data_IF_782085529142
#
_entry.id   IF_782085529142
#
_cell.length_a   1.000
_cell.length_b   1.000
_cell.length_c   1.000
_cell.angle_alpha   90.00
_cell.angle_beta   90.00
_cell.angle_gamma   90.00
#
_symmetry.space_group_name_H-M   'P 1'
#
loop_
_entity.id
_entity.type
_entity.pdbx_description
1 polymer ?
#
# COMPACT_ATOMS: atom_id res chain seq x y z
N UNK A 1 -49.57 -35.51 -48.69
CA UNK A 1 -48.86 -34.39 -48.89
C UNK A 1 -48.33 -34.38 -47.71
N UNK A 2 -47.50 -34.50 -46.83
CA UNK A 2 -46.26 -34.17 -45.37
C UNK A 2 -45.43 -33.68 -46.39
N UNK A 3 -45.13 -32.37 -45.99
CA UNK A 3 -43.45 -32.05 -45.76
C UNK A 3 -43.82 -30.38 -45.90
N UNK A 4 -42.88 -30.09 -43.95
CA UNK A 4 -42.79 -29.18 -44.08
C UNK A 4 -43.25 -28.83 -42.48
N UNK A 5 -42.78 -29.34 -41.28
CA UNK A 5 -42.58 -28.76 -39.98
C UNK A 5 -41.43 -29.59 -39.16
N UNK A 6 -39.72 -29.13 -39.73
CA UNK A 6 -39.14 -29.10 -39.02
C UNK A 6 -37.76 -28.25 -39.35
N UNK A 7 -38.11 -26.98 -39.09
CA UNK A 7 -36.68 -25.83 -39.19
C UNK A 7 -37.18 -24.74 -37.96
N UNK A 8 -37.12 -24.55 -36.65
CA UNK A 8 -37.83 -23.48 -36.27
C UNK A 8 -36.99 -23.80 -34.64
N UNK A 9 -36.41 -25.11 -34.64
CA UNK A 9 -36.17 -24.96 -32.61
C UNK A 9 -34.00 -24.98 -33.20
N UNK A 10 -33.72 -24.70 -34.08
CA UNK A 10 -32.06 -24.16 -33.75
C UNK A 10 -31.23 -22.93 -34.10
N UNK A 11 -32.10 -22.17 -34.19
CA UNK A 11 -31.78 -20.85 -34.01
C UNK A 11 -31.72 -19.73 -33.02
N UNK A 12 -32.80 -20.72 -31.84
CA UNK A 12 -32.56 -19.69 -30.63
C UNK A 12 -31.49 -20.51 -29.61
N UNK A 13 -31.07 -21.34 -29.63
CA UNK A 13 -29.89 -22.16 -29.08
C UNK A 13 -28.74 -21.35 -29.14
N UNK A 14 -28.62 -21.17 -30.58
CA UNK A 14 -27.29 -20.46 -30.71
C UNK A 14 -27.05 -18.76 -30.23
N UNK A 15 -28.31 -17.98 -30.42
CA UNK A 15 -28.37 -16.70 -29.90
C UNK A 15 -28.21 -16.71 -27.95
N UNK A 16 -29.18 -18.00 -27.68
CA UNK A 16 -28.70 -18.09 -26.14
C UNK A 16 -27.13 -18.26 -25.79
N UNK A 17 -26.52 -19.16 -26.65
CA UNK A 17 -25.17 -19.38 -26.26
C UNK A 17 -23.86 -18.65 -26.50
N UNK A 18 -24.38 -16.99 -27.57
CA UNK A 18 -24.03 -15.99 -28.08
C UNK A 18 -23.62 -14.93 -26.68
N UNK A 19 -25.00 -14.89 -26.50
CA UNK A 19 -25.28 -14.08 -25.55
C UNK A 19 -24.49 -14.15 -23.94
N UNK A 20 -24.51 -15.72 -23.50
CA UNK A 20 -23.67 -16.16 -22.53
C UNK A 20 -22.41 -15.55 -22.25
N UNK A 21 -21.45 -16.26 -23.99
CA UNK A 21 -20.34 -16.14 -23.74
C UNK A 21 -20.01 -14.23 -24.11
N UNK A 22 -20.68 -13.57 -24.37
CA UNK A 22 -20.69 -12.05 -24.17
C UNK A 22 -20.64 -11.30 -22.73
N UNK A 23 -21.44 -12.16 -22.07
CA UNK A 23 -21.50 -11.75 -20.30
C UNK A 23 -19.93 -12.06 -19.80
N UNK A 24 -19.54 -12.88 -20.66
CA UNK A 24 -17.96 -13.09 -19.28
C UNK A 24 -17.03 -12.66 -19.67
N UNK A 25 -16.96 -12.08 -20.91
CA UNK A 25 -16.15 -10.97 -21.45
C UNK A 25 -15.97 -9.52 -20.50
N UNK A 26 -17.21 -9.19 -19.95
CA UNK A 26 -17.73 -7.86 -19.50
C UNK A 26 -17.07 -7.28 -18.23
N UNK A 27 -16.41 -8.65 -17.28
CA UNK A 27 -16.02 -8.16 -15.95
C UNK A 27 -14.80 -8.68 -15.45
N UNK A 28 -13.85 -7.69 -15.86
CA UNK A 28 -12.49 -8.22 -15.91
C UNK A 28 -11.61 -6.67 -16.79
N UNK A 29 -12.22 -5.52 -16.72
CA UNK A 29 -11.23 -4.33 -16.63
C UNK A 29 -11.61 -3.38 -15.83
N UNK A 30 -10.64 -3.23 -14.63
CA UNK A 30 -10.75 -2.28 -13.77
C UNK A 30 -10.45 -1.23 -14.36
N UNK A 31 -11.13 -0.25 -14.93
CA UNK A 31 -10.52 0.81 -15.45
C UNK A 31 -10.47 1.39 -14.67
N UNK A 32 -9.11 1.63 -13.79
CA UNK A 32 -8.26 2.78 -12.97
C UNK A 32 -8.59 3.52 -14.33
N UNK A 33 -9.17 4.82 -13.51
CA UNK A 33 -9.41 6.04 -13.92
C UNK A 33 -7.64 6.38 -14.52
N UNK A 34 -7.21 7.18 -15.56
CA UNK A 34 -6.28 7.49 -15.72
C UNK A 34 -5.67 8.80 -14.72
N UNK A 35 -4.54 8.25 -13.76
CA UNK A 35 -4.01 9.43 -12.68
C UNK A 35 -3.57 10.48 -13.30
N UNK A 36 -4.70 11.45 -12.95
CA UNK A 36 -4.67 12.87 -12.99
C UNK A 36 -3.44 13.64 -12.40
N UNK A 37 -2.98 14.71 -12.75
CA UNK A 37 -2.02 15.52 -11.98
C UNK A 37 -2.64 15.95 -10.81
N UNK A 38 -1.93 16.02 -9.64
CA UNK A 38 -2.60 16.17 -8.24
C UNK A 38 -2.22 17.51 -8.17
N UNK A 39 -3.87 17.97 -7.85
CA UNK A 39 -3.46 19.54 -7.12
C UNK A 39 -3.70 19.73 -5.62
N UNK A 40 -2.62 20.42 -5.23
CA UNK A 40 -2.74 20.14 -3.66
C UNK A 40 -2.76 21.96 -3.50
N UNK A 41 -2.53 22.38 -2.02
CA UNK A 41 -2.83 23.58 -1.74
C UNK A 41 -1.04 23.90 -1.10
N UNK A 42 -1.26 25.35 -1.10
CA UNK A 42 0.14 25.63 -1.08
C UNK A 42 0.39 26.26 0.28
N UNK A 43 1.06 26.83 1.27
CA UNK A 43 1.14 26.95 2.59
C UNK A 43 2.53 28.21 2.71
N UNK A 44 2.43 29.22 3.05
CA UNK A 44 3.68 30.00 3.16
C UNK A 44 4.26 28.86 3.99
N UNK A 45 4.70 28.55 4.91
CA UNK A 45 5.29 27.86 5.61
C UNK A 45 4.52 27.00 6.87
N UNK A 46 5.20 26.16 7.32
CA UNK A 46 4.55 25.19 8.29
C UNK A 46 3.80 25.80 9.69
N UNK A 47 3.61 27.18 9.33
CA UNK A 47 2.73 27.19 11.05
C UNK A 47 1.62 27.95 10.15
N UNK A 48 1.36 28.42 8.54
CA UNK A 48 0.49 28.51 7.89
C UNK A 48 -0.64 27.99 8.68
N UNK A 49 -2.09 28.59 8.39
CA UNK A 49 -3.41 28.12 9.23
C UNK A 49 -4.16 28.24 7.62
N UNK A 50 -3.76 29.01 6.72
CA UNK A 50 -4.50 29.42 5.24
C UNK A 50 -3.66 28.87 4.31
N UNK A 51 -4.18 28.06 3.47
CA UNK A 51 -3.24 28.33 2.20
C UNK A 51 -3.20 29.83 0.59
N UNK A 52 -2.05 29.41 0.83
CA UNK A 52 -1.63 31.11 -0.14
C UNK A 52 -2.44 30.70 -1.97
N UNK A 53 -2.52 29.43 -2.20
CA UNK A 53 -3.12 28.82 -3.34
C UNK A 53 -3.23 27.58 -3.55
N UNK A 54 -3.27 27.23 -4.88
CA UNK A 54 -3.35 25.83 -5.23
C UNK A 54 -2.11 25.74 -6.21
N UNK A 55 -1.15 24.21 -6.18
CA UNK A 55 -0.29 23.80 -7.01
C UNK A 55 -0.34 22.99 -7.89
N UNK A 56 0.10 22.57 -8.68
CA UNK A 56 0.24 21.16 -9.23
C UNK A 56 1.65 20.53 -8.01
N UNK A 57 1.25 19.23 -7.67
CA UNK A 57 2.30 18.65 -6.91
C UNK A 57 3.57 18.20 -7.39
N UNK A 58 3.57 17.52 -8.35
CA UNK A 58 5.12 17.30 -9.18
C UNK A 58 5.58 18.72 -10.01
N UNK A 59 5.29 19.94 -9.93
CA UNK A 59 5.49 21.28 -10.13
C UNK A 59 6.68 21.84 -8.69
N UNK A 60 5.47 21.00 -7.73
CA UNK A 60 6.18 21.64 -5.89
C UNK A 60 7.48 20.61 -6.08
N UNK A 61 7.26 19.67 -5.62
CA UNK A 61 8.53 18.30 -5.50
C UNK A 61 9.12 18.54 -6.63
N UNK A 62 9.35 18.82 -7.89
CA UNK A 62 10.74 18.61 -8.93
C UNK A 62 11.05 20.20 -9.09
N UNK A 63 10.55 21.24 -8.23
CA UNK A 63 11.24 22.68 -7.90
C UNK A 63 12.48 22.56 -7.90
N UNK A 64 13.18 23.57 -8.19
CA UNK A 64 14.90 24.26 -7.49
C UNK A 64 15.07 25.17 -6.68
N UNK A 65 13.72 25.74 -6.77
CA UNK A 65 13.71 27.05 -5.51
C UNK A 65 14.45 27.02 -4.43
N UNK A 66 14.11 25.69 -3.71
CA UNK A 66 14.06 25.41 -2.30
C UNK A 66 15.77 25.28 -2.35
N UNK A 67 16.55 24.97 -3.75
CA UNK A 67 17.80 24.06 -3.05
C UNK A 67 18.55 24.98 -2.33
N UNK A 68 19.02 26.40 -2.42
CA UNK A 68 19.90 26.91 -1.38
C UNK A 68 19.95 26.97 -0.47
N UNK A 69 18.56 27.11 0.12
CA UNK A 69 18.06 26.68 1.57
C UNK A 69 18.23 25.45 1.99
N UNK A 70 17.83 24.54 1.28
CA UNK A 70 17.78 23.58 1.63
C UNK A 70 19.79 22.74 2.06
N UNK A 71 20.37 23.30 1.16
CA UNK A 71 21.85 22.89 1.44
C UNK A 71 22.35 24.19 2.30
N UNK A 72 22.31 25.40 2.44
CA UNK A 72 22.47 25.99 3.79
C UNK A 72 21.95 25.36 5.06
N UNK A 73 20.41 24.37 5.23
CA UNK A 73 19.94 23.96 6.47
C UNK A 73 20.94 22.55 6.35
N UNK A 74 21.48 22.00 5.48
CA UNK A 74 21.87 20.88 5.77
C UNK A 74 23.32 21.20 6.14
N UNK A 75 24.30 22.13 5.71
CA UNK A 75 25.47 22.29 5.76
C UNK A 75 25.47 23.13 7.67
N UNK A 76 24.45 23.54 8.24
CA UNK A 76 23.78 24.33 9.24
C UNK A 76 24.07 23.98 10.44
N UNK A 77 24.91 23.45 11.72
CA UNK A 77 24.79 22.76 12.40
C UNK A 77 23.94 23.49 13.90
N UNK A 78 23.82 25.44 13.62
CA UNK A 78 23.06 25.70 14.39
C UNK A 78 21.64 25.36 14.56
N UNK A 79 21.25 24.96 15.74
CA UNK A 79 19.63 24.54 15.13
C UNK A 79 18.76 25.78 15.11
N UNK A 80 19.46 27.22 15.85
CA UNK A 80 18.07 28.29 15.88
C UNK A 80 18.21 28.62 14.31
N UNK A 81 19.17 28.49 13.56
CA UNK A 81 19.27 28.87 12.01
C UNK A 81 18.09 27.77 11.50
N UNK A 82 18.89 26.88 11.57
CA UNK A 82 18.15 25.87 10.70
C UNK A 82 17.05 25.64 11.16
N UNK A 83 16.33 26.12 12.04
CA UNK A 83 14.94 26.51 12.55
C UNK A 83 13.79 27.54 11.73
N UNK A 84 14.89 28.69 11.86
CA UNK A 84 14.80 30.01 11.08
C UNK A 84 14.74 29.60 9.47
N UNK A 85 15.59 28.64 8.68
CA UNK A 85 15.49 28.33 7.36
C UNK A 85 13.94 27.57 7.07
N UNK A 86 13.66 26.60 7.84
CA UNK A 86 12.80 25.81 7.59
C UNK A 86 11.10 26.00 7.47
N UNK A 87 11.07 27.16 8.85
CA UNK A 87 10.00 28.24 8.70
C UNK A 87 9.93 29.05 7.58
N UNK A 88 11.01 29.29 6.62
CA UNK A 88 11.01 30.38 5.42
C UNK A 88 11.08 29.38 4.15
N UNK A 89 10.64 28.38 4.55
CA UNK A 89 10.12 27.18 3.24
C UNK A 89 8.47 27.01 2.94
N UNK A 90 7.82 27.17 1.80
CA UNK A 90 6.94 27.02 1.42
C UNK A 90 6.37 25.04 2.10
N UNK A 91 5.17 24.74 2.14
CA UNK A 91 4.59 23.74 2.67
C UNK A 91 3.48 23.61 1.59
N UNK A 92 3.37 22.08 0.93
CA UNK A 92 1.75 21.60 0.49
C UNK A 92 1.46 20.56 1.11
N UNK A 93 -0.01 20.37 0.79
CA UNK A 93 -0.66 19.27 1.67
C UNK A 93 -0.66 18.21 0.47
N UNK A 94 -0.12 17.30 0.39
CA UNK A 94 -0.22 16.27 -0.63
C UNK A 94 -1.09 15.32 -0.95
N UNK A 95 -2.02 15.07 -0.02
CA UNK A 95 -3.32 14.54 0.30
C UNK A 95 -4.73 15.32 -0.24
N UNK A 96 -4.25 16.30 -0.43
CA UNK A 96 -5.80 17.66 -1.29
C UNK A 96 -5.39 18.86 -0.94
N UNK A 97 -6.79 19.78 -1.31
CA UNK A 97 -6.55 20.86 -1.24
C UNK A 97 -7.50 20.97 -0.45
N UNK A 98 -7.47 22.18 0.72
CA UNK A 98 -8.16 22.67 1.74
C UNK A 98 -8.62 24.33 1.97
N UNK A 99 -9.43 24.90 2.45
CA UNK A 99 -9.67 26.23 2.86
C UNK A 99 -8.75 26.59 4.16
N UNK A 100 -8.43 25.52 5.31
CA UNK A 100 -8.00 25.87 6.17
C UNK A 100 -7.24 24.18 6.57
N UNK A 101 -6.01 24.49 7.07
CA UNK A 101 -5.77 23.31 7.75
C UNK A 101 -5.86 22.25 8.57
N UNK A 102 -6.87 22.27 7.94
CA UNK A 102 -7.97 21.03 9.48
C UNK A 102 -8.68 20.41 8.32
N UNK A 103 -8.77 19.03 9.05
CA UNK A 103 -9.42 17.56 8.44
C UNK A 103 -10.51 18.16 7.80
N UNK A 104 -11.80 19.01 8.43
CA UNK A 104 -12.97 18.86 8.44
C UNK A 104 -13.06 20.37 7.50
N UNK A 105 -12.13 21.08 6.66
CA UNK A 105 -11.70 21.89 5.83
C UNK A 105 -11.26 21.46 4.75
N UNK A 106 -11.18 19.54 4.42
CA UNK A 106 -10.78 19.49 3.05
C UNK A 106 -11.76 20.03 2.02
N UNK A 107 -11.25 20.20 0.58
CA UNK A 107 -12.10 20.64 -0.66
C UNK A 107 -12.09 19.07 -1.53
N UNK A 108 -11.19 18.79 -1.77
CA UNK A 108 -10.82 17.71 -2.24
C UNK A 108 -9.58 16.85 -2.36
N UNK A 109 -10.18 14.96 -1.99
CA UNK A 109 -8.67 14.64 -2.11
C UNK A 109 -8.04 14.17 -3.12
N UNK A 110 -6.61 14.06 -3.41
CA UNK A 110 -5.70 13.52 -4.04
C UNK A 110 -5.93 12.22 -4.66
N UNK A 111 -6.05 11.38 -3.98
CA UNK A 111 -6.02 10.36 -3.38
C UNK A 111 -4.50 9.78 -3.43
N UNK A 112 -3.40 10.66 -2.79
CA UNK A 112 -2.26 10.68 -2.17
C UNK A 112 -2.21 10.49 -0.97
N UNK A 113 -1.16 9.54 -0.29
CA UNK A 113 -0.75 9.43 1.20
C UNK A 113 0.64 10.14 1.26
N UNK A 114 0.89 10.47 2.38
CA UNK A 114 2.73 10.98 2.41
C UNK A 114 2.62 10.33 3.78
N UNK A 115 3.95 9.74 3.47
CA UNK A 115 5.01 8.90 4.50
C UNK A 115 5.77 9.46 5.04
N UNK A 116 6.57 10.15 6.18
CA UNK A 116 8.15 10.38 6.03
C UNK A 116 8.46 9.22 7.12
N UNK A 117 9.72 9.34 6.64
CA UNK A 117 10.84 7.94 7.53
C UNK A 117 12.09 9.01 7.67
N UNK A 118 11.93 9.18 9.05
CA UNK A 118 13.35 9.84 10.02
C UNK A 118 14.43 9.14 9.71
N UNK A 119 15.66 9.17 9.46
CA UNK A 119 17.00 9.02 10.36
C UNK A 119 17.32 8.21 11.66
N UNK A 120 16.74 9.75 12.36
CA UNK A 120 16.64 9.30 13.57
C UNK A 120 16.45 7.98 13.85
N UNK A 121 15.05 7.41 13.64
CA UNK A 121 14.42 5.97 14.07
C UNK A 121 14.62 4.97 12.89
N UNK A 122 16.04 5.33 12.29
CA UNK A 122 16.04 3.92 11.57
C UNK A 122 18.07 4.37 11.05
N UNK A 123 18.54 4.01 12.20
CA UNK A 123 20.00 4.80 12.01
C UNK A 123 20.51 3.59 11.32
N UNK A 124 20.22 2.04 10.90
CA UNK A 124 21.20 1.22 10.56
C UNK A 124 20.77 1.23 9.02
N UNK A 125 19.94 2.25 8.36
CA UNK A 125 19.37 2.42 7.15
C UNK A 125 20.31 3.28 6.36
N UNK A 126 20.20 3.30 5.21
CA UNK A 126 20.95 4.70 3.74
C UNK A 126 19.76 5.18 3.88
N UNK A 127 18.89 5.83 4.48
CA UNK A 127 16.91 5.74 3.92
C UNK A 127 17.59 6.58 2.21
N UNK A 128 18.38 7.61 1.82
CA UNK A 128 18.24 8.26 0.66
C UNK A 128 18.80 6.74 -0.83
N UNK A 129 19.27 5.79 -0.64
CA UNK A 129 19.50 4.63 -1.29
C UNK A 129 18.53 4.08 -1.57
N UNK A 130 17.68 4.15 -0.31
CA UNK A 130 16.07 3.02 -0.59
C UNK A 130 15.12 3.28 -1.37
N UNK A 131 15.08 4.98 -2.01
CA UNK A 131 14.21 5.27 -2.61
C UNK A 131 14.07 4.49 -3.95
N UNK A 132 14.75 4.00 -4.44
CA UNK A 132 14.99 3.14 -6.22
C UNK A 132 14.71 1.90 -5.60
N UNK A 133 14.93 0.77 -4.47
CA UNK A 133 14.63 -0.26 -3.91
C UNK A 133 12.78 0.15 -3.98
N UNK A 134 12.44 1.18 -2.93
CA UNK A 134 11.14 1.20 -2.88
C UNK A 134 10.26 1.57 -4.11
N UNK A 135 10.98 2.39 -4.83
CA UNK A 135 10.23 2.80 -6.30
C UNK A 135 9.86 1.10 -6.98
N UNK A 136 10.68 0.36 -6.98
CA UNK A 136 10.97 -0.90 -7.63
C UNK A 136 9.84 -1.79 -7.20
N UNK A 137 9.44 -2.06 -5.75
CA UNK A 137 8.57 -2.25 -5.09
C UNK A 137 7.26 -2.18 -4.65
N UNK A 138 6.72 -0.84 -5.45
CA UNK A 138 5.69 0.00 -4.89
C UNK A 138 5.42 0.43 -6.25
N UNK A 139 4.57 -0.36 -6.88
CA UNK A 139 3.93 0.10 -7.77
C UNK A 139 2.88 1.40 -7.77
N UNK A 140 2.76 1.82 -6.70
CA UNK A 140 1.71 2.87 -6.11
C UNK A 140 2.58 3.38 -5.44
N UNK A 141 3.47 3.68 -6.02
CA UNK A 141 4.73 4.90 -5.23
C UNK A 141 4.74 5.80 -6.41
N UNK A 142 4.17 7.39 -6.00
CA UNK A 142 4.00 7.83 -6.81
C UNK A 142 5.45 9.03 -6.93
N UNK A 143 5.79 9.25 -5.50
CA UNK A 143 7.04 10.22 -5.27
C UNK A 143 7.84 9.54 -3.99
N UNK A 144 9.37 9.47 -4.29
CA UNK A 144 9.89 9.61 -2.93
C UNK A 144 11.28 10.26 -2.93
N UNK A 145 11.47 10.92 -2.22
CA UNK A 145 12.76 12.15 -2.38
C UNK A 145 12.97 12.29 -0.86
N UNK A 146 14.26 12.75 -0.80
CA UNK A 146 14.82 13.24 0.60
C UNK A 146 14.55 14.32 1.41
N UNK A 147 14.26 14.03 2.56
CA UNK A 147 13.61 14.99 3.31
C UNK A 147 14.36 16.58 3.27
N UNK A 148 14.01 17.35 3.97
CA UNK A 148 14.76 18.50 4.34
C UNK A 148 16.13 18.75 5.00
N UNK A 149 16.52 17.86 5.92
CA UNK A 149 17.66 17.44 6.77
C UNK A 149 18.60 16.47 5.34
N UNK A 150 18.82 15.43 5.10
CA UNK A 150 19.59 15.13 3.91
C UNK A 150 19.69 13.74 4.22
N UNK A 151 19.11 13.20 5.09
CA UNK A 151 19.01 12.33 6.10
C UNK A 151 17.94 10.70 6.25
N UNK A 152 17.08 11.79 5.71
CA UNK A 152 15.61 10.87 6.27
C UNK A 152 14.72 11.28 4.74
N UNK A 153 14.12 10.27 4.38
CA UNK A 153 12.87 10.53 3.00
C UNK A 153 11.50 10.65 3.38
N UNK A 154 10.97 10.67 2.28
CA UNK A 154 9.73 10.91 2.20
C UNK A 154 9.26 10.22 1.22
N UNK A 155 7.94 9.87 1.15
CA UNK A 155 7.26 8.92 0.34
C UNK A 155 5.75 8.86 0.13
N UNK A 156 5.09 9.09 -0.72
CA UNK A 156 4.12 9.67 -1.43
C UNK A 156 3.54 8.36 -2.34
N UNK A 157 2.50 7.50 -2.14
CA UNK A 157 1.60 6.82 -2.29
C UNK A 157 0.04 7.20 -2.54
N UNK A 158 -0.04 6.57 -4.40
CA UNK A 158 -1.64 6.47 -4.58
C UNK A 158 -2.37 5.62 -3.98
N UNK A 159 -3.13 5.69 -3.26
CA UNK A 159 -4.18 5.07 -2.44
C UNK A 159 -5.80 5.15 -3.34
N UNK A 160 -6.46 3.86 -3.32
CA UNK A 160 -7.70 3.63 -3.95
C UNK A 160 -8.83 3.72 -3.12
N UNK A 161 -8.41 4.07 -1.92
CA UNK A 161 -10.36 4.82 -1.24
C UNK A 161 -9.77 6.45 -0.12
N UNK A 162 -9.73 7.10 -0.94
CA UNK A 162 -9.70 8.42 0.01
C UNK A 162 -9.83 8.61 1.25
N UNK A 163 -11.15 7.92 1.37
CA UNK A 163 -11.97 8.36 2.66
C UNK A 163 -11.74 7.54 3.59
N UNK A 164 -10.55 6.27 3.24
CA UNK A 164 -9.88 5.25 4.15
C UNK A 164 -8.46 5.43 4.28
N UNK A 165 -8.06 6.75 4.33
CA UNK A 165 -6.61 7.12 4.60
C UNK A 165 -5.67 6.81 5.77
N UNK A 166 -6.67 7.05 7.04
CA UNK A 166 -5.83 6.55 7.96
C UNK A 166 -5.33 4.99 8.00
N UNK A 167 -6.74 4.21 7.49
CA UNK A 167 -6.23 3.09 6.97
C UNK A 167 -5.45 2.54 6.22
N UNK A 168 -5.29 3.23 5.12
CA UNK A 168 -4.31 2.94 4.27
C UNK A 168 -2.62 3.02 4.83
N UNK A 169 -2.84 4.16 5.45
CA UNK A 169 -1.72 4.92 5.70
C UNK A 169 -1.11 3.84 7.27
N UNK A 170 -2.10 2.96 8.04
CA UNK A 170 -1.55 1.97 9.04
C UNK A 170 -1.27 0.97 8.01
N UNK A 171 -1.81 0.54 6.85
CA UNK A 171 -1.52 -1.11 6.02
C UNK A 171 0.06 -0.20 5.83
N UNK A 172 0.05 0.57 5.02
CA UNK A 172 1.64 1.16 4.78
C UNK A 172 2.49 1.54 5.81
N UNK A 173 2.50 1.69 6.80
CA UNK A 173 3.24 1.58 8.16
C UNK A 173 3.45 0.27 8.63
N UNK A 174 2.56 -0.69 8.75
CA UNK A 174 2.74 -2.01 9.33
C UNK A 174 3.95 -2.59 8.31
N UNK A 175 3.36 -2.72 6.48
CA UNK A 175 4.28 -3.51 5.69
C UNK A 175 5.49 -2.50 5.73
N UNK A 176 5.60 -1.22 5.64
CA UNK A 176 7.11 -0.80 5.87
C UNK A 176 7.92 -0.94 7.13
N UNK A 177 7.15 -1.27 7.94
CA UNK A 177 8.02 -1.63 9.52
C UNK A 177 8.00 -2.95 9.28
N UNK A 178 7.31 -4.18 8.59
CA UNK A 178 7.40 -5.62 8.45
C UNK A 178 8.06 -6.07 7.17
N UNK A 179 8.37 -5.43 6.15
CA UNK A 179 9.30 -6.18 5.27
C UNK A 179 10.41 -5.33 4.64
N UNK A 180 10.57 -3.97 5.37
CA UNK A 180 11.66 -3.56 5.16
C UNK A 180 12.40 -2.96 6.21
N UNK A 181 11.84 -3.04 7.46
CA UNK A 181 12.34 -2.72 8.75
C UNK A 181 12.08 -1.12 8.90
N UNK A 182 11.76 -0.78 8.54
CA UNK A 182 11.56 0.67 7.91
C UNK A 182 10.41 1.59 9.14
N UNK A 183 11.38 2.27 10.22
CA UNK A 183 10.28 2.70 11.13
C UNK A 183 9.19 4.27 10.39
N UNK A 184 8.60 4.04 10.59
CA UNK A 184 7.47 5.61 9.95
C UNK A 184 6.77 6.60 10.94
N UNK A 185 7.77 8.39 11.13
CA UNK A 185 6.92 8.92 11.60
C UNK A 185 5.30 8.96 11.63
N UNK A 186 4.75 8.58 12.65
CA UNK A 186 3.08 8.60 12.71
C UNK A 186 2.46 10.17 12.88
N UNK A 187 3.14 10.92 12.88
CA UNK A 187 2.59 12.18 13.47
C UNK A 187 2.12 12.69 12.10
N UNK A 188 2.86 12.37 10.76
CA UNK A 188 2.16 12.08 9.33
C UNK A 188 1.04 11.68 8.96
N UNK A 189 0.39 10.86 9.81
CA UNK A 189 -1.11 10.22 9.53
C UNK A 189 -2.43 10.67 8.54
N UNK A 190 -2.59 11.94 8.99
CA UNK A 190 -3.53 13.34 8.77
C UNK A 190 -3.57 13.31 7.36
N UNK A 191 -4.58 13.44 6.26
CA UNK A 191 -4.32 14.07 5.41
C UNK A 191 -4.48 15.45 4.88
N UNK A 192 -4.28 16.02 6.62
CA UNK A 192 -3.96 17.85 6.43
C UNK A 192 -2.39 17.66 6.86
N UNK A 193 -1.56 16.30 6.48
CA UNK A 193 -0.26 16.76 7.09
C UNK A 193 0.46 17.68 6.00
N UNK A 194 1.71 18.43 6.38
CA UNK A 194 2.39 19.60 5.58
C UNK A 194 3.45 19.17 4.88
N UNK A 195 3.68 18.54 3.83
CA UNK A 195 5.49 18.56 3.23
C UNK A 195 5.92 19.52 2.87
N UNK A 196 7.00 19.81 3.76
CA UNK A 196 8.11 21.02 3.71
C UNK A 196 8.41 20.79 2.35
N UNK A 197 9.41 22.06 2.00
CA UNK A 197 9.38 22.26 0.32
C UNK A 197 11.27 21.46 0.58
N UNK A 198 11.19 20.53 0.01
CA UNK A 198 12.77 19.81 0.13
C UNK A 198 13.53 20.45 -1.49
N UNK A 199 14.85 19.48 -1.71
CA UNK A 199 15.16 19.44 -3.17
C UNK A 199 16.42 18.23 -2.62
N UNK A 200 15.93 17.44 -3.88
CA UNK A 200 16.82 15.97 -4.34
C UNK A 200 16.99 16.03 -5.64
N UNK A 201 18.26 15.86 -5.73
CA UNK A 201 18.57 15.88 -6.96
C UNK A 201 18.27 14.54 -8.06
N UNK A 202 18.39 13.36 -7.41
CA UNK A 202 17.74 12.40 -7.96
C UNK A 202 16.38 11.42 -7.02
N UNK A 203 15.19 12.29 -7.21
CA UNK A 203 14.40 11.28 -6.52
C UNK A 203 13.81 10.44 -7.63
N UNK A 204 12.70 9.51 -7.09
CA UNK A 204 12.13 8.80 -7.65
C UNK A 204 10.75 9.34 -8.22
N UNK A 205 10.06 9.13 -9.04
CA UNK A 205 9.21 9.73 -9.63
C UNK A 205 8.44 8.58 -10.37
N UNK A 206 7.08 8.30 -10.51
CA UNK A 206 6.63 7.35 -11.16
C UNK A 206 5.13 8.27 -11.34
N UNK A 207 5.07 8.79 -12.80
CA UNK A 207 3.79 9.62 -13.14
C UNK A 207 2.71 8.62 -13.12
N UNK A 208 2.42 7.63 -13.33
CA UNK A 208 1.71 6.85 -13.60
C UNK A 208 1.40 5.58 -12.27
N UNK A 209 1.29 6.12 -11.16
CA UNK A 209 0.90 4.97 -9.69
C UNK A 209 -0.23 4.15 -10.14
N UNK A 210 0.27 2.78 -9.63
CA UNK A 210 -0.79 1.87 -9.12
C UNK A 210 -1.19 2.58 -8.00
N UNK A 211 -2.85 2.28 -7.77
CA UNK A 211 -3.58 2.25 -6.41
C UNK A 211 -2.76 1.54 -5.19
N UNK A 212 -2.68 2.07 -4.12
CA UNK A 212 -2.73 0.95 -3.14
C UNK A 212 -3.67 0.82 -2.22
N UNK A 213 -4.22 -0.47 -2.56
CA UNK A 213 -5.42 -1.22 -1.95
C UNK A 213 -5.36 -1.25 -0.77
N UNK A 214 -4.26 -1.67 0.12
CA UNK A 214 -4.72 -2.71 1.28
C UNK A 214 -5.01 -1.09 2.23
N UNK A 215 -5.98 -2.00 3.08
CA UNK A 215 -6.20 -1.04 4.33
C UNK A 215 -6.43 -1.98 5.60
N UNK A 216 -6.16 -1.07 6.61
CA UNK A 216 -6.11 -1.94 8.18
C UNK A 216 -7.06 -1.04 8.96
N UNK A 217 -8.07 -1.98 9.52
CA UNK A 217 -8.95 -1.27 10.23
C UNK A 217 -8.62 -0.98 11.42
N UNK A 218 -8.65 0.28 11.94
CA UNK A 218 -7.78 1.09 12.80
C UNK A 218 -8.26 0.52 14.40
N UNK A 219 -9.40 0.49 14.56
CA UNK A 219 -9.92 0.07 16.07
C UNK A 219 -9.69 -1.17 16.40
N UNK A 220 -9.76 -2.62 15.28
CA UNK A 220 -9.36 -3.42 15.32
C UNK A 220 -7.65 -3.59 16.13
N UNK A 221 -6.83 -3.03 15.25
CA UNK A 221 -5.42 -2.69 15.37
C UNK A 221 -4.94 -1.83 16.72
N UNK A 222 -5.39 -1.36 16.94
CA UNK A 222 -5.50 -0.22 18.21
C UNK A 222 -6.07 -1.07 19.39
N UNK A 223 -7.04 -2.25 19.50
CA UNK A 223 -7.15 -3.12 20.03
C UNK A 223 -6.34 -4.27 20.41
N UNK A 224 -5.93 -4.37 19.79
CA UNK A 224 -4.96 -5.62 19.10
C UNK A 224 -3.79 -5.27 20.10
N UNK A 225 -3.39 -4.00 20.39
CA UNK A 225 -1.90 -3.39 20.38
C UNK A 225 -2.45 -2.81 21.81
N UNK A 226 -3.33 -2.64 22.47
CA UNK A 226 -3.74 -2.18 24.32
C UNK A 226 -4.48 -3.87 24.82
N UNK A 227 -4.00 -4.77 23.75
CA UNK A 227 -4.63 -6.16 24.91
C UNK A 227 -3.02 -6.31 25.84
N UNK A 228 -2.98 -6.98 26.86
CA UNK A 228 -2.01 -6.48 28.08
C UNK A 228 -0.91 -8.18 27.06
N UNK A 229 0.26 -7.63 27.54
CA UNK A 229 0.83 -8.83 26.89
C UNK A 229 0.86 -10.26 26.99
N UNK A 230 -0.45 -10.29 28.28
CA UNK A 230 -0.55 -11.87 28.75
C UNK A 230 -1.79 -12.41 27.34
N UNK A 231 -2.37 -12.01 26.45
CA UNK A 231 -3.03 -12.34 25.68
C UNK A 231 -2.59 -12.34 23.97
N UNK A 232 -1.34 -12.41 24.36
CA UNK A 232 -0.67 -12.13 22.44
C UNK A 232 -1.39 -13.77 22.43
N UNK A 233 -1.87 -13.91 21.34
CA UNK A 233 -1.91 -15.14 20.83
C UNK A 233 -1.20 -16.00 19.95
N UNK A 234 -0.30 -16.63 20.90
CA UNK A 234 0.69 -17.49 20.61
C UNK A 234 0.45 -18.15 19.15
N UNK A 235 -0.39 -18.44 18.65
CA UNK A 235 -0.89 -19.24 17.10
C UNK A 235 -0.57 -17.48 15.89
N UNK A 236 -1.12 -16.83 16.80
CA UNK A 236 -0.27 -15.25 15.78
C UNK A 236 1.08 -15.48 15.38
N UNK A 237 1.84 -15.19 17.04
CA UNK A 237 3.19 -15.02 16.92
C UNK A 237 4.01 -15.70 16.12
N UNK A 238 3.51 -17.65 16.21
CA UNK A 238 3.86 -18.48 15.08
C UNK A 238 3.84 -18.01 13.88
N UNK A 239 2.68 -17.69 13.57
CA UNK A 239 2.36 -17.63 11.96
C UNK A 239 3.15 -16.66 11.45
N UNK A 240 3.30 -15.52 12.04
CA UNK A 240 4.32 -14.38 11.92
C UNK A 240 5.72 -14.76 11.81
N UNK A 241 6.19 -15.64 12.89
CA UNK A 241 7.44 -15.91 12.86
C UNK A 241 7.75 -17.13 11.50
N UNK A 242 6.49 -17.68 11.44
CA UNK A 242 7.05 -18.68 9.78
C UNK A 242 6.76 -18.12 8.75
N UNK A 243 5.79 -17.07 8.23
CA UNK A 243 6.13 -15.90 7.28
C UNK A 243 7.51 -15.16 7.15
N UNK A 244 7.74 -14.48 8.00
CA UNK A 244 9.22 -14.09 8.10
C UNK A 244 10.18 -15.13 7.66
N UNK A 245 9.94 -16.47 7.95
CA UNK A 245 10.91 -17.43 7.85
C UNK A 245 10.79 -17.52 6.46
N UNK A 246 9.64 -17.93 6.12
CA UNK A 246 9.31 -18.56 4.34
C UNK A 246 9.82 -17.23 3.78
N UNK A 247 10.02 -15.70 3.59
CA UNK A 247 10.18 -14.31 3.10
C UNK A 247 11.44 -14.58 3.19
N UNK A 248 12.14 -14.33 4.13
CA UNK A 248 13.77 -14.58 4.23
C UNK A 248 14.30 -15.55 3.41
N UNK A 249 13.84 -16.79 3.42
CA UNK A 249 14.36 -17.89 3.01
C UNK A 249 14.25 -18.04 1.45
N UNK A 250 12.99 -17.46 1.40
CA UNK A 250 12.71 -17.60 -0.21
C UNK A 250 12.44 -19.02 -0.67
N UNK A 251 11.64 -19.36 0.83
CA UNK A 251 10.19 -20.71 0.39
C UNK A 251 9.01 -21.42 0.10
N UNK A 252 9.07 -21.38 -1.06
CA UNK A 252 7.88 -21.70 -1.65
C UNK A 252 7.15 -22.99 -1.16
N UNK A 253 6.06 -22.78 -0.79
CA UNK A 253 4.91 -23.65 -0.37
C UNK A 253 3.73 -23.44 -0.70
N UNK A 254 3.55 -23.22 -1.94
CA UNK A 254 2.62 -22.82 -3.08
C UNK A 254 2.83 -22.88 -3.95
N UNK A 255 3.70 -23.43 -4.23
CA UNK A 255 3.89 -24.62 -5.70
C UNK A 255 2.78 -25.11 -6.29
N UNK A 256 1.97 -25.71 -5.94
CA UNK A 256 1.02 -26.08 -5.95
C UNK A 256 -0.82 -25.67 -6.23
N UNK A 257 -1.29 -25.86 -6.82
CA UNK A 257 -2.58 -24.72 -6.61
C UNK A 257 -3.45 -25.50 -5.74
N UNK A 258 -3.10 -26.46 -5.25
CA UNK A 258 -4.54 -26.62 -3.79
C UNK A 258 -3.43 -26.23 -2.64
N UNK A 259 -2.50 -26.16 -2.56
CA UNK A 259 -1.46 -25.81 -1.54
C UNK A 259 -1.60 -24.47 -1.26
N UNK A 260 -1.70 -23.76 -2.19
CA UNK A 260 -1.59 -22.03 -2.18
C UNK A 260 -3.47 -21.58 -1.68
N UNK A 261 -4.54 -22.86 -2.77
CA UNK A 261 -5.81 -22.57 -1.76
C UNK A 261 -5.49 -22.57 -0.61
N UNK A 262 -4.97 -23.81 -0.34
CA UNK A 262 -5.32 -24.08 1.03
C UNK A 262 -4.49 -23.22 2.36
N UNK A 263 -3.35 -22.55 2.03
CA UNK A 263 -2.91 -21.75 2.75
C UNK A 263 -3.63 -20.27 2.65
N UNK A 264 -4.04 -19.86 1.86
CA UNK A 264 -5.25 -18.98 1.54
C UNK A 264 -6.22 -19.42 2.84
N UNK A 265 -6.88 -20.29 2.60
CA UNK A 265 -7.93 -20.83 3.35
C UNK A 265 -7.76 -20.53 4.88
N UNK A 266 -6.56 -21.11 5.01
CA UNK A 266 -5.74 -21.03 6.46
C UNK A 266 -5.84 -19.79 7.27
N UNK A 267 -5.29 -18.58 6.44
CA UNK A 267 -4.88 -17.40 6.34
C UNK A 267 -6.24 -16.83 6.92
N UNK A 268 -7.36 -16.89 5.86
CA UNK A 268 -8.12 -16.28 6.07
C UNK A 268 -9.17 -16.25 7.29
N UNK A 269 -9.18 -18.11 8.15
CA UNK A 269 -9.49 -18.56 9.21
C UNK A 269 -9.58 -17.87 10.42
N UNK A 270 -7.87 -17.25 10.32
CA UNK A 270 -7.20 -17.14 11.51
C UNK A 270 -7.65 -15.14 11.41
N UNK A 271 -7.27 -14.47 10.16
CA UNK A 271 -7.26 -13.29 9.92
C UNK A 271 -8.72 -12.75 9.31
N UNK A 272 -9.40 -13.28 8.37
CA UNK A 272 -10.30 -13.22 7.45
C UNK A 272 -9.88 -12.00 6.55
N UNK A 273 -10.12 -11.24 6.18
CA UNK A 273 -9.48 -9.88 4.84
C UNK A 273 -8.55 -9.28 5.60
N UNK A 274 -7.80 -9.30 6.71
CA UNK A 274 -6.54 -8.92 7.05
C UNK A 274 -4.93 -10.23 6.63
N UNK A 275 -6.15 -11.33 6.55
CA UNK A 275 -5.07 -12.11 6.28
C UNK A 275 -4.51 -12.23 4.59
N UNK A 276 -5.41 -11.37 3.73
CA UNK A 276 -4.55 -11.06 2.36
C UNK A 276 -3.26 -10.35 1.92
N UNK A 277 -3.12 -9.90 2.98
CA UNK A 277 -1.49 -9.27 2.84
C UNK A 277 -0.42 -10.64 3.06
N UNK A 278 -0.90 -11.12 4.16
CA UNK A 278 0.14 -12.50 4.53
C UNK A 278 0.20 -13.63 3.00
N UNK A 279 -1.07 -13.59 3.04
CA UNK A 279 -1.01 -14.85 1.61
C UNK A 279 -0.21 -14.41 0.51
N UNK A 280 -0.26 -12.78 0.20
CA UNK A 280 0.06 -12.18 -1.02
C UNK A 280 1.93 -12.76 -0.68
N UNK A 281 2.63 -12.25 0.44
CA UNK A 281 3.71 -12.25 0.67
C UNK A 281 4.08 -13.81 0.85
N UNK A 282 3.57 -14.60 1.22
CA UNK A 282 4.00 -16.12 0.88
C UNK A 282 3.81 -16.83 -0.51
N UNK A 283 2.61 -16.33 -1.73
CA UNK A 283 2.67 -16.17 -3.06
C UNK A 283 3.51 -15.75 -3.76
N UNK A 284 4.16 -14.65 -3.02
CA UNK A 284 5.28 -14.32 -3.73
C UNK A 284 6.42 -15.12 -4.35
N UNK A 285 6.83 -16.20 -3.33
CA UNK A 285 7.53 -17.06 -3.20
C UNK A 285 7.83 -17.92 -4.41
N UNK A 286 6.90 -17.91 -4.93
CA UNK A 286 6.21 -19.18 -5.81
C UNK A 286 7.25 -18.80 -7.07
N UNK A 287 7.77 -19.90 -7.52
CA UNK A 287 9.15 -20.46 -8.10
C UNK A 287 8.64 -20.80 -9.57
N UNK A 288 7.55 -20.97 -10.03
CA UNK A 288 6.68 -21.35 -10.77
C UNK A 288 6.52 -20.38 -12.11
N UNK A 289 6.79 -21.16 -13.33
CA UNK A 289 6.63 -20.46 -14.58
C UNK A 289 6.02 -19.19 -15.13
N UNK A 290 4.97 -18.68 -14.65
CA UNK A 290 3.99 -17.64 -14.71
C UNK A 290 4.65 -16.44 -13.47
N UNK A 291 5.38 -16.81 -12.75
CA UNK A 291 5.60 -15.89 -11.81
C UNK A 291 4.64 -15.67 -10.55
N UNK A 292 4.67 -14.80 -9.91
CA UNK A 292 3.81 -13.78 -9.19
C UNK A 292 2.59 -13.12 -9.62
N UNK A 293 1.40 -13.37 -10.06
CA UNK A 293 0.34 -11.99 -10.51
C UNK A 293 -0.63 -11.72 -8.94
N UNK A 294 -0.56 -9.99 -8.63
CA UNK A 294 -1.26 -9.50 -7.56
C UNK A 294 -2.83 -9.70 -7.85
N UNK A 295 -3.11 -9.18 -8.76
CA UNK A 295 -4.75 -9.41 -9.56
C UNK A 295 -5.11 -11.32 -9.43
N UNK A 296 -4.28 -12.43 -9.90
CA UNK A 296 -4.44 -13.29 -9.46
C UNK A 296 -4.67 -14.02 -8.16
N UNK A 297 -3.62 -13.48 -7.31
CA UNK A 297 -3.68 -13.71 -5.64
C UNK A 297 -4.81 -13.05 -5.01
N UNK A 298 -5.08 -11.43 -5.01
CA UNK A 298 -6.22 -10.98 -4.92
C UNK A 298 -7.69 -11.85 -4.78
N UNK A 299 -7.56 -12.79 -6.83
CA UNK A 299 -9.06 -13.25 -6.73
C UNK A 299 -9.01 -14.46 -5.99
N UNK A 300 -7.95 -14.96 -5.98
CA UNK A 300 -7.58 -16.51 -5.35
C UNK A 300 -8.01 -16.47 -3.29
N UNK A 301 -7.04 -15.05 -3.58
CA UNK A 301 -8.27 -14.54 -1.93
C UNK A 301 -9.49 -14.73 -1.34
N UNK A 302 -10.08 -13.97 -2.43
CA UNK A 302 -11.67 -13.52 -2.14
C UNK A 302 -12.13 -15.24 -2.67
N UNK A 303 -11.43 -16.17 -2.96
CA UNK A 303 -12.35 -17.39 -3.28
C UNK A 303 -11.94 -17.99 -1.55
N UNK A 304 -10.67 -18.11 -1.34
CA UNK A 304 -10.43 -18.44 0.58
C UNK A 304 -11.47 -17.62 1.09
N UNK A 305 -11.89 -16.12 1.08
CA UNK A 305 -12.68 -15.81 2.03
C UNK A 305 -14.04 -16.42 2.25
N UNK A 306 -14.78 -16.56 0.82
CA UNK A 306 -15.87 -17.44 0.35
C UNK A 306 -16.35 -18.63 0.85
N UNK A 307 -14.60 -19.45 0.46
CA UNK A 307 -15.00 -20.55 1.45
C UNK A 307 -15.21 -20.77 2.72
N UNK A 308 -14.59 -20.13 3.29
CA UNK A 308 -14.50 -19.72 5.02
C UNK A 308 -15.80 -19.89 5.39
N UNK A 309 -16.57 -18.65 4.66
CA UNK A 309 -17.97 -18.15 5.08
C UNK A 309 -18.95 -19.20 4.86
N UNK A 310 -18.56 -19.86 3.85
CA UNK A 310 -19.86 -21.42 3.30
C UNK A 310 -19.67 -22.58 3.98
N UNK A 311 -18.31 -22.77 3.91
CA UNK A 311 -17.90 -24.38 4.57
C UNK A 311 -17.06 -24.53 5.61
N UNK A 312 -15.67 -23.18 5.40
CA UNK A 312 -15.16 -23.24 6.97
C UNK A 312 -14.29 -24.24 7.38
N UNK A 313 -13.90 -25.28 6.50
CA UNK A 313 -13.05 -26.71 6.45
C UNK A 313 -11.89 -26.44 7.19
N UNK A 314 -10.85 -25.53 6.17
CA UNK A 314 -10.03 -25.29 6.58
C UNK A 314 -9.29 -24.41 7.36
N UNK A 315 -8.49 -24.80 8.72
CA UNK A 315 -7.88 -24.09 9.35
C UNK A 315 -6.46 -24.17 9.51
N UNK A 316 -6.31 -22.74 10.07
CA UNK A 316 -4.38 -22.42 10.52
C UNK A 316 -3.84 -23.54 10.60
N UNK A 317 -4.45 -24.70 11.32
CA UNK A 317 -3.38 -25.84 11.17
C UNK A 317 -2.70 -26.31 10.01
N UNK A 318 -3.87 -26.47 8.70
CA UNK A 318 -2.97 -26.72 7.48
C UNK A 318 -1.75 -26.17 7.03
N UNK A 319 -2.24 -24.80 7.61
CA UNK A 319 -1.05 -23.35 7.20
C UNK A 319 0.44 -24.41 8.02
N UNK A 320 0.17 -24.37 9.23
CA UNK A 320 1.39 -24.97 9.85
C UNK A 320 2.01 -26.73 8.90
N UNK A 321 1.39 -27.12 8.62
CA UNK A 321 1.61 -28.70 8.49
C UNK A 321 2.37 -28.41 7.01
N UNK A 322 1.76 -27.21 6.42
CA UNK A 322 2.71 -27.05 5.20
C UNK A 322 3.80 -26.42 5.23
N UNK A 323 3.93 -25.61 5.97
CA UNK A 323 5.05 -25.09 6.79
C UNK A 323 5.97 -25.80 6.94
N UNK A 324 5.88 -27.13 7.85
CA UNK A 324 6.61 -28.46 8.38
C UNK A 324 7.01 -29.06 7.33
N UNK A 325 6.17 -29.32 6.01
CA UNK A 325 6.44 -30.24 5.12
C UNK A 325 8.04 -29.72 4.21
N UNK A 326 7.77 -28.50 4.12
CA UNK A 326 8.77 -27.63 3.35
C UNK A 326 9.81 -26.92 4.31
N UNK A 327 10.43 -27.64 5.58
CA UNK A 327 11.33 -26.64 6.53
C UNK A 327 11.01 -26.05 7.10
N UNK A 328 9.87 -25.10 7.13
CA UNK A 328 9.80 -23.65 7.95
C UNK A 328 10.00 -23.98 9.26
N UNK A 329 10.46 -23.02 10.02
CA UNK A 329 11.16 -22.98 11.34
C UNK A 329 10.34 -21.98 11.93
N UNK A 330 9.43 -22.07 12.88
CA UNK A 330 7.93 -21.38 13.80
C UNK A 330 8.05 -21.35 14.83
N UNK A 331 8.91 -22.24 15.59
CA UNK A 331 8.91 -22.57 17.33
C UNK A 331 9.83 -21.31 17.96
#
# INVERSE_FOLDING_TARGET
MMKNVLNKNDNSNKEKKKNKNKKKEESCIIFTSPFEEPIVSLFENFYSKEPIREVKLSSFLHTRKFKEKVELYRTNTDEKIRKKIKESIECVTPSGTFNQRRESALIKHTNLLCIDIDSKDNRMVDLPECKAILGEYFNSLYYAGVSIGGDGIFLIFRISHPEFHKQHFAALELFLNKVFHLQVDKGVKSPVSLRVGSYDAEPYYNPNPMPFTHMLEIDKWANDMIRPVTERNETRDRIEKAISFIVENGIDITSRYKDWFKVGCALASEYGENGRYWFHLVSRMYKGYYGYDEGECDYQYNKCLKYQRNEGGIKIGTFFYLCECHGVKYR
#
